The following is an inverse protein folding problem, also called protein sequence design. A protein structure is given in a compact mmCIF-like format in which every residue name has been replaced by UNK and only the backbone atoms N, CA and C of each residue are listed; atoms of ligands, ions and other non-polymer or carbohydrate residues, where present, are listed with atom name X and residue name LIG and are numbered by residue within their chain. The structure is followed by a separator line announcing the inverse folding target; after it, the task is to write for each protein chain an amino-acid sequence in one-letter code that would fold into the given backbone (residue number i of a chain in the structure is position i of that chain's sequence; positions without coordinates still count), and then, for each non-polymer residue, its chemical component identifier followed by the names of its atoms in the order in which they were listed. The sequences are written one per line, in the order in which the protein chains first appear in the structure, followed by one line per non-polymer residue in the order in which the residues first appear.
data_IF_866148700400
#
_entry.id   IF_866148700400
#
_cell.length_a   1.000
_cell.length_b   1.000
_cell.length_c   1.000
_cell.angle_alpha   90.00
_cell.angle_beta   90.00
_cell.angle_gamma   90.00
#
_symmetry.space_group_name_H-M   'P 1'
#
loop_
_entity.id
_entity.type
_entity.pdbx_description
1 polymer ?
#
# COMPACT_ATOMS: atom_id res chain seq x y z
N UNK A 1 9.11 28.03 -15.06
CA UNK A 1 8.45 27.02 -15.19
C UNK A 1 7.16 27.42 -13.21
N UNK A 2 6.50 27.94 -13.62
CA UNK A 2 5.52 28.24 -12.32
C UNK A 2 4.79 26.20 -11.80
N UNK A 3 5.52 25.98 -10.69
CA UNK A 3 4.83 24.27 -10.66
C UNK A 3 3.26 25.17 -9.77
N UNK A 4 2.20 24.87 -10.31
CA UNK A 4 1.17 25.17 -10.14
C UNK A 4 0.69 23.95 -9.20
N UNK A 5 1.05 23.53 -7.67
CA UNK A 5 0.63 22.81 -7.09
C UNK A 5 -0.75 22.42 -7.25
N UNK A 6 -1.02 21.39 -7.79
CA UNK A 6 -2.28 20.58 -7.64
C UNK A 6 -3.32 20.96 -6.61
N UNK A 7 -4.56 21.02 -6.77
CA UNK A 7 -5.39 21.28 -5.37
C UNK A 7 -5.53 20.18 -4.70
N UNK A 8 -5.60 19.81 -3.73
CA UNK A 8 -5.54 18.82 -2.42
C UNK A 8 -6.70 18.43 -2.90
N UNK A 9 -7.14 16.70 -2.50
CA UNK A 9 -8.36 16.41 -3.08
C UNK A 9 -9.38 16.72 -2.32
N UNK A 10 -10.59 16.98 -2.08
CA UNK A 10 -11.51 17.72 -0.91
C UNK A 10 -11.39 16.83 0.26
N UNK A 11 -11.74 15.74 0.24
CA UNK A 11 -11.44 14.81 1.12
C UNK A 11 -9.99 14.99 2.47
N UNK A 12 -8.94 15.30 1.52
CA UNK A 12 -7.67 15.61 2.18
C UNK A 12 -8.03 16.84 3.18
N UNK A 13 -8.59 17.65 2.77
CA UNK A 13 -8.54 19.01 3.50
C UNK A 13 -9.48 19.11 4.39
N UNK A 14 -11.11 18.02 4.32
CA UNK A 14 -11.80 18.01 5.21
C UNK A 14 -11.02 17.34 6.42
N UNK A 15 -10.17 15.97 6.03
CA UNK A 15 -9.64 15.22 6.93
C UNK A 15 -8.59 16.60 8.25
N UNK A 16 -7.92 17.41 7.60
CA UNK A 16 -7.09 17.95 8.33
C UNK A 16 -8.12 19.14 9.01
N UNK A 17 -9.04 19.74 8.50
CA UNK A 17 -10.07 20.54 9.32
C UNK A 17 -10.72 19.84 10.65
N UNK A 18 -10.69 18.71 10.53
CA UNK A 18 -11.38 17.88 11.35
C UNK A 18 -10.35 17.65 12.34
N UNK A 19 -9.30 17.50 12.12
CA UNK A 19 -7.77 17.59 13.24
C UNK A 19 -8.01 18.28 14.35
N UNK A 20 -8.12 19.74 13.92
CA UNK A 20 -8.08 21.00 14.35
C UNK A 20 -8.44 21.55 15.37
N UNK A 21 -9.60 20.82 15.98
CA UNK A 21 -11.15 20.95 16.34
C UNK A 21 -11.42 20.00 17.68
N UNK A 22 -10.29 18.93 17.65
CA UNK A 22 -10.81 17.99 19.28
C UNK A 22 -10.18 18.58 20.68
N UNK A 23 -10.54 19.18 21.60
CA UNK A 23 -9.91 19.10 22.81
C UNK A 23 -10.73 17.60 23.72
N UNK A 24 -9.55 16.73 23.59
CA UNK A 24 -9.34 15.87 25.09
C UNK A 24 -8.75 14.47 24.41
N UNK A 25 -8.15 13.55 25.45
CA UNK A 25 -7.13 13.04 25.67
C UNK A 25 -8.06 11.19 25.37
N UNK A 26 -8.38 10.74 24.15
CA UNK A 26 -9.18 9.55 24.05
C UNK A 26 -8.06 8.75 23.18
N UNK A 27 -7.25 7.46 23.14
CA UNK A 27 -6.71 6.70 22.79
C UNK A 27 -6.76 6.92 20.86
N UNK A 28 -5.48 8.36 20.41
CA UNK A 28 -5.80 8.22 19.25
C UNK A 28 -4.78 7.52 18.18
N UNK A 29 -5.94 6.27 17.82
CA UNK A 29 -4.86 4.79 17.26
C UNK A 29 -5.27 4.12 15.68
N UNK A 30 -6.35 4.74 15.48
CA UNK A 30 -6.58 3.94 14.29
C UNK A 30 -7.24 5.45 13.08
N UNK A 31 -7.82 5.90 13.42
CA UNK A 31 -8.37 6.99 12.18
C UNK A 31 -7.29 7.89 11.76
N UNK A 32 -6.62 8.41 12.59
CA UNK A 32 -5.37 9.18 12.44
C UNK A 32 -4.50 8.67 12.05
N UNK A 33 -4.04 7.50 12.15
CA UNK A 33 -3.02 6.41 11.67
C UNK A 33 -3.26 6.25 10.21
N UNK A 34 -4.66 5.90 9.80
CA UNK A 34 -4.84 5.41 8.08
C UNK A 34 -4.60 6.74 7.79
N UNK A 35 -5.23 8.14 7.92
CA UNK A 35 -5.18 9.00 7.39
C UNK A 35 -3.98 9.41 6.98
N UNK A 36 -2.88 9.51 8.09
CA UNK A 36 -1.57 9.78 7.78
C UNK A 36 -0.86 9.15 6.68
N UNK A 37 -1.60 7.59 7.33
CA UNK A 37 -0.81 6.63 6.06
C UNK A 37 -1.12 6.71 4.35
N UNK A 38 -2.81 7.24 4.46
CA UNK A 38 -3.45 7.35 3.13
C UNK A 38 -2.40 8.93 2.21
N UNK A 39 -1.50 9.99 3.43
CA UNK A 39 -0.97 10.88 3.19
C UNK A 39 -0.01 10.33 2.50
N UNK A 40 1.04 9.01 3.27
CA UNK A 40 2.44 8.97 2.43
C UNK A 40 2.12 8.07 1.55
N UNK A 41 1.16 6.87 1.17
CA UNK A 41 0.93 6.71 -0.41
C UNK A 41 0.76 7.52 -1.16
N UNK A 42 -0.04 8.65 -1.06
CA UNK A 42 -1.00 9.40 -2.21
C UNK A 42 0.69 9.96 -2.42
N UNK A 43 0.89 10.67 -1.40
CA UNK A 43 2.44 11.59 -1.75
C UNK A 43 3.12 11.43 -2.25
N UNK A 44 4.08 10.32 -1.66
CA UNK A 44 4.88 9.10 -2.68
C UNK A 44 4.81 9.08 -4.03
N UNK A 45 3.40 8.36 -4.30
CA UNK A 45 2.83 8.03 -5.47
C UNK A 45 2.41 9.25 -6.59
N UNK A 46 1.95 10.08 -6.26
CA UNK A 46 1.70 11.53 -7.29
C UNK A 46 2.84 11.89 -7.51
N UNK A 47 3.96 12.10 -6.35
CA UNK A 47 5.41 12.13 -6.52
C UNK A 47 6.50 11.96 -7.58
N UNK A 48 6.06 10.11 -7.76
CA UNK A 48 6.53 9.44 -8.98
C UNK A 48 6.20 9.30 -9.97
N UNK A 49 4.46 8.94 -9.70
CA UNK A 49 4.09 8.96 -11.00
C UNK A 49 3.66 10.69 -11.92
N UNK A 50 3.78 11.78 -11.49
CA UNK A 50 4.12 12.60 -12.06
C UNK A 50 4.90 12.55 -13.66
N UNK A 51 5.84 12.19 -13.46
CA UNK A 51 7.02 11.68 -14.53
C UNK A 51 6.20 11.08 -15.94
N UNK A 52 5.25 10.45 -15.52
CA UNK A 52 4.71 9.68 -17.33
C UNK A 52 3.50 10.77 -17.78
N UNK A 53 4.46 11.94 -17.91
CA UNK A 53 3.78 13.04 -19.18
C UNK A 53 3.76 12.41 -20.43
N UNK A 54 2.56 12.18 -21.00
CA UNK A 54 1.58 12.64 -21.40
C UNK A 54 0.54 12.32 -20.36
N UNK A 55 0.63 11.20 -19.49
CA UNK A 55 -0.48 10.19 -18.71
C UNK A 55 -0.85 10.77 -17.25
N UNK A 56 -1.99 10.58 -17.15
CA UNK A 56 -2.23 11.25 -15.73
C UNK A 56 -2.26 10.00 -14.89
N UNK A 57 -2.04 9.87 -14.03
CA UNK A 57 -2.21 8.26 -13.18
C UNK A 57 -2.37 8.59 -11.86
N UNK A 58 -3.47 7.48 -11.32
CA UNK A 58 -4.52 7.48 -10.00
C UNK A 58 -3.68 6.35 -9.57
N UNK A 59 -4.28 6.38 -7.95
CA UNK A 59 -3.70 6.08 -6.97
C UNK A 59 -5.37 5.39 -6.46
N UNK A 60 -6.18 4.31 -6.19
CA UNK A 60 -7.00 3.76 -5.75
C UNK A 60 -7.28 2.34 -5.16
N UNK A 61 -7.45 2.34 -3.87
CA UNK A 61 -7.96 1.79 -2.83
C UNK A 61 -8.75 1.04 -3.57
N UNK A 62 -8.77 -1.08 -3.05
CA UNK A 62 -9.47 -1.48 -3.64
C UNK A 62 -9.75 -3.03 -3.21
N UNK A 63 -11.01 -3.39 -2.89
CA UNK A 63 -11.54 -4.92 -1.86
C UNK A 63 -11.37 -6.03 -2.63
N UNK A 64 -11.41 -6.11 -4.10
CA UNK A 64 -11.60 -6.85 -4.99
C UNK A 64 -10.48 -6.45 -6.06
N UNK A 65 -10.03 -7.49 -6.62
CA UNK A 65 -9.60 -7.33 -8.39
C UNK A 65 -10.25 -6.95 -9.58
N UNK A 66 -9.67 -6.17 -9.90
CA UNK A 66 -10.11 -5.51 -11.33
C UNK A 66 -10.68 -6.71 -12.37
N UNK A 67 -11.23 -6.34 -13.50
CA UNK A 67 -11.06 -6.95 -14.87
C UNK A 67 -9.67 -8.10 -15.33
N UNK A 68 -9.68 -8.92 -15.62
CA UNK A 68 -8.62 -9.80 -15.62
C UNK A 68 -7.28 -8.96 -16.33
N UNK A 69 -8.26 -8.24 -17.65
CA UNK A 69 -7.17 -7.31 -18.41
C UNK A 69 -5.89 -6.36 -17.41
N UNK A 70 -6.26 -6.21 -16.40
CA UNK A 70 -5.41 -5.65 -15.86
C UNK A 70 -3.85 -6.11 -15.15
N UNK A 71 -2.91 -5.48 -15.52
CA UNK A 71 -1.53 -5.86 -15.69
C UNK A 71 -1.51 -6.01 -13.49
N UNK A 72 -1.03 -6.71 -12.91
CA UNK A 72 -0.94 -7.34 -11.77
C UNK A 72 0.85 -7.32 -11.17
N UNK A 73 1.12 -6.39 -10.05
CA UNK A 73 2.42 -6.37 -9.43
C UNK A 73 2.07 -6.75 -7.86
N UNK A 74 3.22 -7.74 -7.37
CA UNK A 74 2.69 -7.92 -5.94
C UNK A 74 3.91 -7.96 -5.48
N UNK A 75 3.72 -6.65 -4.30
CA UNK A 75 5.28 -6.72 -3.10
C UNK A 75 4.84 -7.26 -1.99
N UNK A 76 5.82 -7.09 -0.70
CA UNK A 76 6.11 -7.14 0.53
C UNK A 76 7.11 -6.67 1.08
N UNK A 77 6.84 -6.47 2.66
CA UNK A 77 6.96 -5.65 3.31
C UNK A 77 6.91 -6.22 4.81
N UNK A 78 7.78 -5.01 5.53
CA UNK A 78 7.51 -4.99 7.23
C UNK A 78 6.51 -4.31 7.43
N UNK A 79 5.62 -4.99 8.31
CA UNK A 79 4.84 -4.64 8.95
C UNK A 79 4.72 -4.57 10.25
N UNK A 80 3.42 -3.82 11.11
CA UNK A 80 3.64 -3.66 12.35
C UNK A 80 1.50 -4.08 12.55
N UNK A 81 1.01 -5.64 13.26
CA UNK A 81 -0.48 -5.07 13.45
C UNK A 81 -0.76 -5.35 14.85
N UNK A 82 -1.78 -4.07 14.97
CA UNK A 82 -2.53 -4.95 16.70
C UNK A 82 -3.91 -5.11 16.40
N UNK A 83 -4.27 -6.27 17.27
CA UNK A 83 -5.19 -6.33 17.67
C UNK A 83 -6.50 -5.40 18.40
N UNK A 84 -7.50 -5.44 17.67
CA UNK A 84 -8.44 -4.48 18.45
C UNK A 84 -9.47 -4.99 18.98
N UNK A 85 -9.44 -6.34 19.31
CA UNK A 85 -9.93 -6.76 20.82
C UNK A 85 -9.12 -6.91 22.14
N UNK A 86 -8.02 -7.39 21.40
CA UNK A 86 -6.91 -7.88 23.11
C UNK A 86 -5.68 -6.96 22.72
N UNK A 87 -5.64 -6.59 21.77
CA UNK A 87 -4.57 -4.89 22.59
C UNK A 87 -2.74 -5.91 21.76
N UNK A 88 -3.00 -7.38 21.68
CA UNK A 88 -1.85 -7.81 21.06
C UNK A 88 -0.74 -7.35 19.81
N UNK A 89 0.20 -6.61 19.66
CA UNK A 89 0.37 -6.05 18.68
C UNK A 89 1.50 -7.17 18.22
N UNK A 90 1.76 -7.58 16.85
CA UNK A 90 3.08 -8.41 16.27
C UNK A 90 3.64 -7.72 15.14
N UNK A 91 4.71 -7.99 14.75
CA UNK A 91 5.53 -7.89 13.42
C UNK A 91 5.96 -8.63 12.44
N UNK A 92 5.56 -8.64 11.15
CA UNK A 92 5.73 -9.27 9.90
C UNK A 92 6.47 -8.37 9.49
N UNK A 93 7.31 -9.80 8.65
CA UNK A 93 7.94 -9.74 7.23
C UNK A 93 7.29 -9.60 5.89
N UNK A 94 6.46 -10.14 5.95
CA UNK A 94 5.37 -10.83 5.22
C UNK A 94 4.01 -9.77 4.79
N UNK A 95 4.18 -8.70 5.43
CA UNK A 95 2.94 -7.52 4.81
C UNK A 95 2.61 -7.39 3.32
N UNK A 96 2.01 -7.52 2.96
CA UNK A 96 1.51 -8.05 1.44
C UNK A 96 0.69 -6.94 0.78
N UNK A 97 1.20 -6.26 -0.47
CA UNK A 97 0.23 -5.48 -1.21
C UNK A 97 0.06 -6.32 -2.46
N UNK A 98 -0.70 -6.29 -2.95
CA UNK A 98 -0.81 -5.94 -4.42
C UNK A 98 -1.44 -5.24 -5.14
N UNK A 99 -1.38 -4.68 -6.60
CA UNK A 99 -1.13 -3.63 -7.80
C UNK A 99 -2.15 -4.33 -8.51
N UNK A 100 -3.10 -3.55 -9.00
CA UNK A 100 -3.49 -3.65 -10.09
C UNK A 100 -3.39 -2.71 -11.49
N UNK A 101 -2.57 -2.29 -12.20
CA UNK A 101 -2.58 -1.68 -13.51
C UNK A 101 -3.32 -1.52 -14.80
N UNK A 102 -3.51 -0.10 -15.40
CA UNK A 102 -4.01 -0.40 -16.41
C UNK A 102 -3.66 1.48 -16.93
N UNK A 103 -3.27 1.61 -18.31
CA UNK A 103 -3.28 2.64 -18.77
C UNK A 103 -4.44 2.58 -20.33
N UNK A 104 -5.34 3.32 -20.08
CA UNK A 104 -6.24 4.00 -21.09
C UNK A 104 -5.51 5.10 -21.76
N UNK A 105 -4.82 4.54 -23.40
CA UNK A 105 -4.47 5.62 -24.04
C UNK A 105 -5.19 6.91 -24.90
N UNK A 106 -6.97 6.20 -25.04
CA UNK A 106 -7.48 7.31 -25.30
C UNK A 106 -8.07 7.99 -24.60
N UNK A 107 -7.92 8.42 -23.46
CA UNK A 107 -7.88 8.93 -22.17
C UNK A 107 -6.79 9.71 -21.59
N UNK A 108 -5.69 9.19 -21.80
CA UNK A 108 -4.49 9.32 -21.26
C UNK A 108 -4.41 9.20 -19.92
N UNK A 109 -4.94 8.34 -19.13
CA UNK A 109 -5.65 7.84 -17.77
C UNK A 109 -4.90 6.47 -17.45
N UNK A 110 -4.06 6.96 -16.45
CA UNK A 110 -3.32 5.32 -15.85
C UNK A 110 -4.24 4.82 -14.61
N UNK A 111 -4.28 3.52 -14.24
CA UNK A 111 -5.03 3.56 -12.74
C UNK A 111 -3.96 2.77 -11.82
N UNK A 112 -3.53 3.00 -10.70
CA UNK A 112 -3.07 1.86 -9.57
C UNK A 112 -4.02 1.73 -8.75
N UNK A 113 -4.54 0.56 -8.81
CA UNK A 113 -5.38 -0.05 -7.54
C UNK A 113 -4.75 -0.87 -6.84
N UNK A 114 -4.61 -0.93 -5.79
CA UNK A 114 -4.18 -1.34 -4.81
C UNK A 114 -5.02 -2.21 -3.15
N UNK A 115 -4.38 -3.39 -2.54
CA UNK A 115 -4.94 -4.09 -1.77
C UNK A 115 -4.19 -4.15 -0.55
N UNK A 116 -4.06 -3.59 0.61
CA UNK A 116 -3.29 -4.03 1.77
C UNK A 116 -3.80 -5.62 2.11
N UNK A 117 -3.17 -6.11 2.51
CA UNK A 117 -3.68 -7.76 3.24
C UNK A 117 -3.62 -7.80 4.69
N UNK A 118 -4.97 -8.06 5.55
CA UNK A 118 -4.37 -8.15 6.89
C UNK A 118 -3.82 -9.60 7.28
N UNK A 119 -3.56 -9.93 8.79
CA UNK A 119 -3.65 -11.20 9.69
C UNK A 119 -4.38 -11.23 10.93
N UNK A 120 -4.75 -12.05 10.98
CA UNK A 120 -6.16 -12.83 11.99
C UNK A 120 -4.95 -12.93 13.56
N UNK A 121 -5.31 -12.08 14.61
CA UNK A 121 -4.87 -12.40 15.53
C UNK A 121 -4.60 -13.75 16.39
N UNK A 122 -3.41 -14.21 16.88
CA UNK A 122 -3.02 -15.33 17.10
C UNK A 122 -3.56 -15.83 18.61
N UNK A 123 -3.91 -14.86 19.39
CA UNK A 123 -4.47 -14.97 20.39
C UNK A 123 -6.12 -15.27 20.76
N UNK A 124 -6.80 -14.55 19.46
CA UNK A 124 -8.46 -14.50 19.41
C UNK A 124 -8.52 -15.27 18.51
N UNK A 125 -8.25 -15.76 17.47
CA UNK A 125 -8.81 -16.34 16.25
C UNK A 125 -9.38 -16.43 15.95
N UNK A 126 -10.49 -14.96 16.21
CA UNK A 126 -11.51 -14.69 16.07
C UNK A 126 -12.28 -14.34 14.62
N UNK A 127 -11.47 -15.21 13.48
CA UNK A 127 -11.41 -14.76 12.32
C UNK A 127 -11.38 -13.97 10.97
N UNK A 128 -11.43 -12.81 12.25
CA UNK A 128 -11.59 -11.77 11.38
C UNK A 128 -10.02 -10.97 11.00
N UNK A 129 -9.76 -10.22 10.15
CA UNK A 129 -8.34 -9.75 9.65
C UNK A 129 -8.21 -8.19 10.36
N UNK A 130 -7.20 -8.11 10.47
CA UNK A 130 -6.12 -6.83 11.36
C UNK A 130 -6.22 -6.57 10.21
N UNK A 131 -6.27 -5.08 10.68
CA UNK A 131 -5.29 -3.90 8.93
C UNK A 131 -3.87 -3.76 9.21
N UNK A 132 -3.00 -3.74 8.34
CA UNK A 132 -1.66 -3.82 8.56
C UNK A 132 -1.23 -1.97 8.44
N UNK A 133 0.09 -1.99 9.74
CA UNK A 133 0.45 -0.93 10.04
C UNK A 133 1.67 -0.98 9.56
N UNK A 134 1.82 -0.03 8.20
CA UNK A 134 3.01 0.20 7.19
C UNK A 134 3.45 1.27 7.79
N UNK A 135 4.97 0.98 7.85
CA UNK A 135 6.48 2.63 7.80
C UNK A 135 6.29 3.07 6.47
N UNK A 136 6.35 4.39 6.82
CA UNK A 136 6.83 5.27 5.26
C UNK A 136 7.52 4.65 4.47
N UNK A 137 8.97 4.16 4.68
CA UNK A 137 9.84 3.98 4.17
C UNK A 137 9.90 2.35 3.21
N UNK A 138 8.80 1.66 4.13
CA UNK A 138 8.38 0.82 3.40
C UNK A 138 7.18 0.79 2.14
N UNK A 139 6.55 1.68 2.37
CA UNK A 139 5.38 2.64 1.34
C UNK A 139 6.33 3.59 0.28
N UNK A 140 7.16 4.01 0.56
CA UNK A 140 8.27 4.68 -0.50
C UNK A 140 9.10 3.02 -1.07
N UNK A 141 9.36 2.14 -0.71
CA UNK A 141 9.91 1.05 -1.44
C UNK A 141 8.76 0.50 -2.25
N UNK A 142 7.55 -0.09 -2.23
CA UNK A 142 6.69 -1.31 -3.13
C UNK A 142 5.92 0.14 -4.00
N UNK A 143 6.09 1.46 -3.53
CA UNK A 143 5.52 2.44 -4.31
C UNK A 143 6.11 2.53 -5.55
N UNK A 144 8.00 2.54 -5.25
CA UNK A 144 8.75 2.85 -5.91
C UNK A 144 8.89 1.50 -7.29
N UNK A 145 8.83 0.33 -6.23
CA UNK A 145 8.66 -1.29 -7.60
C UNK A 145 7.41 -0.86 -8.45
N UNK A 146 6.45 -0.48 -7.96
CA UNK A 146 5.10 -0.59 -8.79
C UNK A 146 5.23 0.25 -9.79
N UNK A 147 5.73 1.61 -9.39
CA UNK A 147 5.92 2.88 -10.59
C UNK A 147 7.12 2.28 -11.52
N UNK A 148 8.15 1.45 -11.14
CA UNK A 148 9.45 0.95 -12.21
C UNK A 148 8.79 -0.29 -12.93
N UNK A 149 7.84 -1.06 -12.53
CA UNK A 149 7.13 -1.80 -13.10
C UNK A 149 6.17 -1.63 -14.52
N UNK A 150 5.33 -0.68 -13.97
CA UNK A 150 4.55 0.43 -14.94
C UNK A 150 5.48 1.19 -15.86
N UNK A 151 6.60 1.72 -15.25
CA UNK A 151 7.88 2.24 -16.48
C UNK A 151 8.00 1.37 -17.59
N UNK A 152 8.07 -0.04 -17.06
CA UNK A 152 8.87 -0.98 -17.58
C UNK A 152 7.84 -1.43 -18.77
N UNK A 153 6.33 -1.43 -18.67
CA UNK A 153 5.65 -2.39 -19.33
C UNK A 153 4.71 -1.31 -20.44
N UNK A 154 4.86 -0.08 -19.78
CA UNK A 154 3.99 0.76 -21.10
C UNK A 154 4.96 2.42 -21.18
N UNK A 155 6.00 2.24 -20.71
CA UNK A 155 7.33 3.48 -21.24
C UNK A 155 8.34 3.22 -21.66
N UNK A 156 8.58 1.82 -21.61
CA UNK A 156 9.89 1.43 -22.50
C UNK A 156 11.46 1.42 -21.05
N UNK A 157 10.65 1.75 -19.97
CA UNK A 157 11.88 1.47 -18.99
C UNK A 157 12.54 0.11 -19.36
N UNK A 158 14.21 0.27 -19.09
CA UNK A 158 15.01 -0.88 -18.59
C UNK A 158 14.82 -1.69 -17.55
N UNK A 159 13.99 -3.15 -17.37
CA UNK A 159 14.13 -4.07 -16.44
C UNK A 159 15.04 -3.40 -15.07
N UNK A 160 14.44 -2.28 -14.26
CA UNK A 160 15.71 -2.16 -13.23
C UNK A 160 15.40 -3.38 -11.97
N UNK A 161 16.34 -3.55 -11.20
CA UNK A 161 16.60 -4.70 -9.90
C UNK A 161 15.32 -4.16 -8.85
N UNK A 162 14.50 -5.39 -8.72
CA UNK A 162 13.46 -4.91 -7.74
C UNK A 162 14.39 -4.57 -6.27
N UNK A 163 13.31 -3.63 -5.71
CA UNK A 163 13.96 -3.17 -4.47
C UNK A 163 13.17 -4.48 -3.28
N UNK A 164 13.87 -5.68 -3.10
CA UNK A 164 13.88 -6.51 -2.08
C UNK A 164 14.02 -6.10 -0.72
N UNK A 165 14.83 -5.27 -0.47
CA UNK A 165 15.56 -4.75 0.75
C UNK A 165 14.00 -4.40 1.73
N UNK A 166 14.40 -4.87 2.94
CA UNK A 166 13.17 -4.52 4.08
C UNK A 166 13.53 -3.70 5.40
N UNK A 167 13.13 -2.75 5.73
CA UNK A 167 13.51 -2.40 7.32
C UNK A 167 13.82 -3.39 8.18
N UNK A 168 15.38 -3.22 8.98
CA UNK A 168 15.76 -4.23 9.35
C UNK A 168 14.94 -4.60 10.78
N UNK A 169 15.09 -5.64 11.00
CA UNK A 169 14.67 -6.64 12.29
C UNK A 169 14.28 -7.31 12.98
N UNK A 170 14.06 -8.37 14.12
CA UNK A 170 14.26 -9.68 14.73
C UNK A 170 12.91 -9.64 14.62
N UNK A 171 12.28 -10.30 13.36
CA UNK A 171 10.92 -10.69 13.74
C UNK A 171 10.93 -12.32 14.53
N UNK A 172 10.30 -12.19 15.50
CA UNK A 172 10.82 -13.30 16.77
C UNK A 172 9.71 -14.79 16.31
N UNK A 173 9.03 -14.35 15.48
CA UNK A 173 8.41 -15.79 14.79
C UNK A 173 8.14 -15.47 12.91
N UNK A 174 8.62 -16.56 13.20
CA UNK A 174 8.35 -17.53 11.36
C UNK A 174 7.32 -17.21 10.69
N UNK A 175 6.39 -16.70 9.63
CA UNK A 175 5.58 -16.19 8.82
C UNK A 175 4.29 -17.34 9.15
N UNK A 176 3.16 -17.65 9.55
CA UNK A 176 2.31 -18.06 9.61
C UNK A 176 1.04 -18.14 8.68
N UNK A 177 0.71 -18.77 7.69
CA UNK A 177 0.62 -19.00 6.85
C UNK A 177 -1.17 -18.84 7.17
N UNK A 178 -1.59 -19.53 8.35
CA UNK A 178 -3.02 -19.98 8.63
C UNK A 178 -3.48 -18.64 9.08
N UNK A 179 -2.73 -17.82 9.19
CA UNK A 179 -3.45 -16.43 9.63
C UNK A 179 -3.46 -15.60 8.29
N UNK A 180 -2.76 -15.44 7.89
CA UNK A 180 -2.11 -14.89 6.69
C UNK A 180 -3.54 -14.60 5.26
N UNK A 181 -4.57 -13.47 5.35
CA UNK A 181 -5.19 -13.24 4.59
C UNK A 181 -4.73 -13.69 2.59
N UNK A 182 -3.24 -13.09 2.80
CA UNK A 182 -2.64 -13.28 0.98
C UNK A 182 -2.43 -14.39 1.27
N UNK A 183 -2.17 -15.78 2.39
CA UNK A 183 -2.34 -16.97 1.94
C UNK A 183 -3.28 -17.94 1.54
N UNK A 184 -4.39 -17.50 2.76
CA UNK A 184 -5.57 -18.21 2.45
C UNK A 184 -5.81 -17.54 0.59
N UNK A 185 -5.73 -16.38 0.25
CA UNK A 185 -6.10 -16.13 -1.38
C UNK A 185 -4.99 -16.46 -2.23
N UNK A 186 -4.35 -17.51 -1.75
CA UNK A 186 -2.83 -18.37 -2.47
C UNK A 186 -2.15 -17.08 -2.73
N UNK A 187 -1.86 -16.02 -2.64
CA UNK A 187 -0.97 -14.67 -3.32
C UNK A 187 0.52 -14.55 -2.50
N UNK A 188 0.35 -15.38 -1.56
CA UNK A 188 1.69 -15.38 -0.26
C UNK A 188 2.94 -16.48 -0.70
N UNK A 189 2.86 -16.85 -2.33
CA UNK A 189 4.53 -18.08 -2.96
C UNK A 189 5.67 -16.89 -2.55
N UNK A 190 6.56 -17.84 -3.16
CA UNK A 190 7.87 -17.02 -2.71
C UNK A 190 8.34 -15.47 -3.16
N UNK A 191 9.39 -15.00 -2.55
CA UNK A 191 9.77 -13.62 -2.95
C UNK A 191 9.61 -13.43 -4.02
N UNK A 192 8.88 -12.74 -4.80
CA UNK A 192 8.53 -12.07 -6.02
C UNK A 192 9.82 -12.06 -7.09
N UNK A 193 10.17 -12.73 -7.90
CA UNK A 193 11.02 -11.87 -8.65
C UNK A 193 10.37 -11.26 -10.08
N UNK A 194 10.61 -10.42 -10.40
CA UNK A 194 10.32 -9.88 -11.99
C UNK A 194 10.23 -11.45 -12.85
N UNK A 195 8.80 -11.99 -13.07
CA UNK A 195 9.33 -12.89 -14.22
C UNK A 195 8.68 -11.74 -15.45
#
# INVERSE_FOLDING_TARGET
MLVVSKPMHPRVVAAIETLQRSPSPITPTNSVYMLWMELVWHGEFDRLFAQYFPHTWYLVPTFFPPSERWRVFKDSAKVRFSCQECGHGWTSMKGRVIFWFHLNYTTNSGYVMFKLYGQQCQKCKNGSYEHAMWYPEEVVKVIGNVYNRVGQIFYGFVRPPLRIDRRQGKPRNQHNAELCQACKEGLCKEEWSFS
#
